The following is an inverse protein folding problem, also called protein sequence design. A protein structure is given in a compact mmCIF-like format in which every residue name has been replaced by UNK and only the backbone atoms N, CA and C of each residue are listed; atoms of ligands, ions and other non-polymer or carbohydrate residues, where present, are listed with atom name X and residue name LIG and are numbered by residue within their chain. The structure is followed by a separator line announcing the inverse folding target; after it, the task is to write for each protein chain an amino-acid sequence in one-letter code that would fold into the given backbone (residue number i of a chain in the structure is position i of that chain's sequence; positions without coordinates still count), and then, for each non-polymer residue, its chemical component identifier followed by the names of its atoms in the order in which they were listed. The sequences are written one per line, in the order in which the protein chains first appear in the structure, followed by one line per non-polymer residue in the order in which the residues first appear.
data_IF_103439267650
#
_entry.id   IF_103439267650
#
_cell.length_a   1.000
_cell.length_b   1.000
_cell.length_c   1.000
_cell.angle_alpha   90.00
_cell.angle_beta   90.00
_cell.angle_gamma   90.00
#
_symmetry.space_group_name_H-M   'P 1'
#
loop_
_entity.id
_entity.type
_entity.pdbx_description
1 polymer ?
#
# COMPACT_ATOMS: atom_id res chain seq x y z
N UNK A 1 -6.88 10.36 7.47
CA UNK A 1 -6.80 10.06 5.99
C UNK A 1 -6.20 10.45 5.59
N UNK A 2 -5.50 10.12 4.33
CA UNK A 2 -4.39 10.41 3.16
C UNK A 2 -4.77 11.21 2.02
N UNK A 3 -4.39 12.49 1.75
CA UNK A 3 -4.51 12.99 0.89
C UNK A 3 -5.41 12.56 -0.58
N UNK A 4 -6.39 12.89 -0.89
CA UNK A 4 -7.04 11.64 -1.84
C UNK A 4 -5.81 12.50 -3.49
N UNK A 5 -5.73 13.40 -3.53
CA UNK A 5 -5.38 14.13 -4.63
C UNK A 5 -4.09 13.84 -4.86
N UNK A 6 -3.20 13.78 -3.95
CA UNK A 6 -2.10 13.22 -4.19
C UNK A 6 -1.93 11.68 -4.32
N UNK A 7 -2.21 10.89 -3.49
CA UNK A 7 -2.59 9.39 -3.43
C UNK A 7 -3.00 9.30 -5.45
N UNK A 8 -3.76 9.85 -5.71
CA UNK A 8 -4.78 9.78 -7.49
C UNK A 8 -3.15 9.92 -8.54
N UNK A 9 -2.52 11.41 -8.09
CA UNK A 9 -1.34 11.24 -8.49
C UNK A 9 -0.24 10.62 -8.65
N UNK A 10 0.23 10.24 -7.48
CA UNK A 10 1.17 8.50 -7.25
C UNK A 10 0.68 7.20 -7.72
N UNK A 11 -0.72 7.34 -7.91
CA UNK A 11 -0.97 6.01 -8.79
C UNK A 11 -0.60 6.01 -9.75
N UNK A 12 -1.19 7.22 -10.70
CA UNK A 12 -0.93 7.51 -11.77
C UNK A 12 0.13 7.12 -12.56
N UNK A 13 1.24 8.10 -11.38
CA UNK A 13 2.82 7.80 -11.46
C UNK A 13 3.14 6.58 -11.78
N UNK A 14 2.71 6.00 -10.87
CA UNK A 14 3.02 4.63 -10.67
C UNK A 14 2.46 3.44 -12.08
N UNK A 15 1.21 3.65 -12.50
CA UNK A 15 0.94 3.24 -13.37
C UNK A 15 1.84 3.42 -15.21
N UNK A 16 1.88 5.22 -14.86
CA UNK A 16 2.95 5.18 -16.46
C UNK A 16 4.57 4.79 -16.67
N UNK A 17 5.30 5.19 -15.16
CA UNK A 17 6.24 4.26 -15.06
C UNK A 17 6.37 2.92 -15.86
N UNK A 18 5.18 2.18 -15.42
CA UNK A 18 5.17 0.60 -15.86
C UNK A 18 5.65 0.50 -17.28
N UNK A 19 6.83 -0.14 -17.56
CA UNK A 19 7.12 -0.35 -19.63
C UNK A 19 6.08 -0.84 -20.19
N UNK A 20 5.37 -1.99 -19.38
CA UNK A 20 4.08 -2.06 -20.18
C UNK A 20 2.75 -2.04 -20.90
N UNK A 21 2.87 -0.76 -20.09
CA UNK A 21 1.94 0.19 -20.01
C UNK A 21 1.53 0.84 -21.34
N UNK A 22 0.78 1.15 -22.12
CA UNK A 22 1.09 2.09 -23.62
C UNK A 22 0.32 3.11 -22.87
N UNK A 23 0.92 4.22 -23.13
CA UNK A 23 0.67 5.64 -23.10
C UNK A 23 -0.32 5.77 -23.65
N UNK A 24 -0.35 5.52 -24.81
CA UNK A 24 -2.07 5.90 -25.55
C UNK A 24 -2.60 4.52 -25.83
N UNK A 25 -4.55 4.36 -25.64
CA UNK A 25 -4.94 5.21 -24.72
C UNK A 25 -4.35 6.14 -23.18
N UNK A 26 -4.15 6.91 -22.64
CA UNK A 26 -3.67 7.46 -21.78
C UNK A 26 -4.60 6.89 -20.24
N UNK A 27 -3.31 5.88 -19.75
CA UNK A 27 -3.88 5.41 -17.96
C UNK A 27 -4.83 6.38 -17.36
N UNK A 28 -5.92 5.74 -16.09
CA UNK A 28 -7.04 7.04 -15.49
C UNK A 28 -7.21 6.44 -14.00
N UNK A 29 -6.84 7.03 -13.45
CA UNK A 29 -6.81 7.09 -11.93
C UNK A 29 -8.58 7.52 -11.39
N UNK A 30 -9.29 6.94 -10.71
CA UNK A 30 -10.38 7.27 -9.98
C UNK A 30 -10.34 7.02 -8.48
N UNK A 31 -10.91 7.97 -7.62
CA UNK A 31 -11.16 7.71 -6.30
C UNK A 31 -12.64 7.39 -6.86
N UNK A 32 -12.78 6.07 -5.87
CA UNK A 32 -14.87 5.13 -6.72
C UNK A 32 -15.39 6.06 -5.18
N UNK A 33 -14.75 5.35 -3.98
CA UNK A 33 -15.39 5.35 -2.69
C UNK A 33 -15.21 5.80 -1.70
N UNK A 34 -15.53 6.13 -0.85
CA UNK A 34 -15.20 5.70 0.69
C UNK A 34 -15.84 4.35 1.30
N UNK A 35 -15.00 3.40 1.54
CA UNK A 35 -15.43 2.64 1.95
C UNK A 35 -14.73 2.17 3.12
N UNK A 36 -15.95 0.91 3.78
CA UNK A 36 -15.88 1.17 5.77
C UNK A 36 -14.05 1.44 6.83
N UNK A 37 -13.33 1.21 6.05
CA UNK A 37 -12.16 1.66 6.34
C UNK A 37 -10.91 1.79 5.03
N UNK A 38 -11.67 2.54 4.01
CA UNK A 38 -10.46 2.46 2.98
C UNK A 38 -10.64 3.69 2.03
N UNK A 39 -9.87 4.03 1.64
CA UNK A 39 -10.57 4.35 0.59
C UNK A 39 -10.24 3.89 -0.74
N UNK A 40 -10.88 3.87 -1.94
CA UNK A 40 -11.25 2.95 -2.92
C UNK A 40 -10.66 3.42 -3.98
N UNK A 41 -9.54 3.05 -4.42
CA UNK A 41 -8.96 3.93 -5.75
C UNK A 41 -9.00 2.42 -7.05
N UNK A 42 -9.39 3.04 -8.49
CA UNK A 42 -9.18 2.39 -9.24
C UNK A 42 -8.36 3.15 -10.34
N UNK A 43 -7.26 2.25 -10.70
CA UNK A 43 -6.72 2.48 -12.30
C UNK A 43 -7.14 1.76 -13.30
N UNK A 44 -7.03 2.12 -14.70
CA UNK A 44 -7.54 1.88 -15.38
C UNK A 44 -6.20 2.12 -16.76
N UNK A 45 -5.66 0.80 -17.33
CA UNK A 45 -4.57 1.36 -17.79
C UNK A 45 -4.38 -0.03 -19.11
N UNK A 46 -3.67 0.28 -20.82
CA UNK A 46 -3.74 -0.61 -21.47
C UNK A 46 -2.61 -1.41 -21.57
N UNK A 47 -2.61 -2.88 -22.30
CA UNK A 47 -1.22 -3.29 -22.28
C UNK A 47 -1.25 -4.40 -23.67
N UNK A 48 -0.26 -4.41 -24.61
CA UNK A 48 -0.54 -5.26 -25.31
C UNK A 48 -0.49 -6.78 -24.70
N UNK A 49 -1.77 -7.25 -25.73
CA UNK A 49 -2.19 -8.65 -25.13
C UNK A 49 -1.30 -9.71 -25.58
N UNK A 50 -0.34 -9.65 -26.39
CA UNK A 50 0.68 -10.54 -27.36
C UNK A 50 1.52 -10.92 -27.22
N UNK A 51 2.57 -9.50 -26.21
CA UNK A 51 3.76 -9.79 -25.87
C UNK A 51 3.82 -10.25 -24.42
N UNK A 52 2.90 -10.93 -24.25
CA UNK A 52 3.45 -11.33 -22.58
C UNK A 52 2.67 -12.71 -22.44
N UNK A 53 3.08 -13.07 -23.23
CA UNK A 53 2.91 -14.69 -22.47
C UNK A 53 1.73 -14.45 -21.08
N UNK A 54 1.67 -15.84 -20.50
CA UNK A 54 0.36 -16.53 -19.77
C UNK A 54 1.22 -15.86 -18.22
N UNK A 55 0.19 -15.02 -17.88
CA UNK A 55 0.66 -14.14 -16.65
C UNK A 55 1.61 -13.18 -16.09
N UNK A 56 1.71 -12.43 -17.45
CA UNK A 56 2.26 -10.93 -17.72
C UNK A 56 1.35 -9.80 -17.24
N UNK A 57 0.14 -9.95 -17.47
CA UNK A 57 -0.98 -9.30 -16.70
C UNK A 57 -0.63 -8.97 -15.44
N UNK A 58 -0.75 -9.79 -14.81
CA UNK A 58 -0.65 -10.48 -13.42
C UNK A 58 0.77 -9.83 -12.72
N UNK A 59 2.05 -10.27 -13.62
CA UNK A 59 2.93 -9.56 -13.16
C UNK A 59 2.98 -7.93 -13.61
N UNK A 60 2.39 -7.11 -14.27
CA UNK A 60 2.38 -5.62 -14.45
C UNK A 60 1.51 -5.08 -13.59
N UNK A 61 0.52 -5.66 -13.16
CA UNK A 61 -0.50 -5.60 -11.81
C UNK A 61 0.36 -5.65 -10.62
N UNK A 62 1.66 -6.35 -10.63
CA UNK A 62 2.13 -6.82 -9.63
C UNK A 62 3.06 -5.23 -9.23
N UNK A 63 3.75 -5.44 -10.48
CA UNK A 63 4.79 -4.35 -10.22
C UNK A 63 4.56 -3.14 -10.43
N UNK A 64 3.51 -2.64 -10.91
CA UNK A 64 2.32 -1.29 -10.37
C UNK A 64 2.24 -1.12 -8.80
N UNK A 65 1.77 -2.20 -8.00
CA UNK A 65 1.49 -2.83 -6.65
C UNK A 65 2.73 -2.18 -5.79
N UNK A 66 3.71 -3.14 -6.00
CA UNK A 66 4.71 -2.47 -5.57
C UNK A 66 5.52 -1.35 -5.75
N UNK A 67 5.68 -0.46 -6.83
CA UNK A 67 5.95 0.94 -6.88
C UNK A 67 4.82 2.07 -6.28
N UNK A 68 4.21 1.81 -5.94
CA UNK A 68 2.64 2.72 -5.04
C UNK A 68 3.33 2.32 -4.07
N UNK A 69 3.42 1.20 -3.32
CA UNK A 69 4.21 1.27 -2.15
C UNK A 69 5.20 1.49 -1.63
N UNK A 70 6.18 1.66 -2.29
CA UNK A 70 7.53 2.57 -2.72
C UNK A 70 7.51 4.34 -2.50
N UNK A 71 6.24 4.50 -3.14
CA UNK A 71 6.06 6.17 -3.70
C UNK A 71 5.27 6.39 -1.88
N UNK A 72 4.52 5.57 -1.79
CA UNK A 72 3.81 5.88 -0.84
C UNK A 72 4.86 5.79 0.62
N UNK A 73 5.96 5.34 0.55
CA UNK A 73 6.80 4.77 1.41
C UNK A 73 7.79 6.65 1.96
N UNK A 74 7.86 6.63 0.64
CA UNK A 74 8.45 7.89 0.28
C UNK A 74 7.78 9.73 1.09
N UNK A 75 6.17 9.25 0.25
CA UNK A 75 5.53 10.46 0.60
C UNK A 75 4.77 10.72 2.46
N UNK A 76 5.39 9.62 2.78
CA UNK A 76 4.96 9.21 4.18
C UNK A 76 3.40 8.96 4.53
N UNK A 77 2.79 8.34 3.19
CA UNK A 77 1.21 7.83 3.29
C UNK A 77 1.79 6.40 3.46
N UNK A 78 1.08 6.05 5.17
CA UNK A 78 0.77 4.83 5.69
C UNK A 78 -0.56 3.79 4.31
N UNK A 79 -0.99 2.78 4.13
CA UNK A 79 -1.54 1.86 3.81
C UNK A 79 -2.17 1.08 4.90
N UNK A 80 -3.38 1.64 4.97
CA UNK A 80 -4.19 1.09 6.32
C UNK A 80 -4.28 -0.68 6.67
N UNK A 81 -4.01 -1.05 7.25
CA UNK A 81 -4.98 -2.59 7.65
C UNK A 81 -6.22 -2.12 7.96
N UNK A 82 -6.95 -3.56 7.62
CA UNK A 82 -8.07 -3.71 8.45
C UNK A 82 -8.22 -2.90 9.82
N UNK A 83 -9.32 -2.01 10.54
CA UNK A 83 -9.16 -1.53 12.00
C UNK A 83 -10.03 -2.77 12.50
N UNK A 84 -9.93 -2.69 13.72
CA UNK A 84 -10.70 -3.94 14.21
C UNK A 84 -10.90 -3.39 16.19
N UNK A 85 -12.09 -2.44 15.77
CA UNK A 85 -12.45 -1.85 17.25
C UNK A 85 -13.00 -3.12 18.07
N UNK A 86 -11.87 -2.74 19.44
CA UNK A 86 -12.43 -3.88 20.51
C UNK A 86 -13.49 -2.90 21.22
N UNK A 87 -14.73 -3.11 21.47
CA UNK A 87 -15.32 -2.55 22.96
C UNK A 87 -15.23 -3.68 24.50
N UNK A 88 -14.67 -3.55 25.10
CA UNK A 88 -14.89 -4.09 26.57
C UNK A 88 -15.85 -3.73 27.00
N UNK A 89 -16.42 -4.16 27.59
CA UNK A 89 -17.57 -4.10 28.24
C UNK A 89 -17.53 -4.87 29.47
N UNK A 90 -16.89 -4.07 30.61
CA UNK A 90 -16.46 -5.55 32.00
C UNK A 90 -17.12 -5.34 33.07
N UNK A 91 -17.90 -6.35 33.61
CA UNK A 91 -18.39 -6.32 35.18
C UNK A 91 -17.66 -5.89 35.72
N UNK A 92 -16.32 -5.98 35.94
CA UNK A 92 -15.36 -5.48 37.12
C UNK A 92 -14.09 -4.61 36.41
N UNK A 93 -13.27 -4.16 37.17
CA UNK A 93 -12.30 -3.64 36.78
C UNK A 93 -11.13 -4.23 36.12
N UNK A 94 -10.34 -4.01 34.82
CA UNK A 94 -9.01 -4.62 34.81
C UNK A 94 -8.20 -4.53 35.19
N UNK A 95 -7.40 -5.76 35.61
CA UNK A 95 -6.25 -5.88 35.63
C UNK A 95 -5.44 -6.11 34.79
N UNK A 96 -4.04 -4.93 34.52
CA UNK A 96 -3.06 -5.05 33.51
C UNK A 96 -1.94 -5.25 34.03
N UNK A 97 -1.39 -6.16 33.71
CA UNK A 97 -0.05 -6.32 33.34
C UNK A 97 0.87 -6.15 32.20
N UNK A 98 1.83 -5.02 32.80
CA UNK A 98 2.71 -4.66 31.55
C UNK A 98 4.02 -5.66 31.30
N UNK A 99 3.78 -6.23 30.44
CA UNK A 99 5.65 -7.16 30.41
C UNK A 99 6.15 -6.36 29.57
N UNK A 100 7.73 -6.47 30.00
CA UNK A 100 8.29 -5.44 28.82
C UNK A 100 9.40 -6.75 27.87
N UNK A 101 8.89 -6.46 26.68
CA UNK A 101 9.75 -7.10 25.44
C UNK A 101 10.93 -6.96 25.68
N UNK A 102 11.76 -8.09 25.60
CA UNK A 102 12.71 -8.13 25.27
C UNK A 102 13.57 -7.00 24.21
N UNK A 103 14.25 -6.56 24.77
CA UNK A 103 15.31 -5.49 24.01
C UNK A 103 16.58 -6.55 23.40
N UNK A 104 16.31 -6.77 22.33
CA UNK A 104 18.16 -7.26 21.85
C UNK A 104 19.00 -6.17 21.40
N UNK A 105 19.68 -6.07 22.94
CA UNK A 105 20.62 -5.28 22.52
C UNK A 105 21.61 -5.67 21.56
N UNK A 106 22.07 -4.24 20.37
CA UNK A 106 23.24 -4.84 19.29
C UNK A 106 24.45 -5.12 20.17
N UNK A 107 24.82 -6.09 19.97
CA UNK A 107 26.35 -6.72 20.56
C UNK A 107 27.23 -5.97 19.36
N UNK A 108 28.11 -5.00 20.30
CA UNK A 108 29.29 -4.33 20.06
C UNK A 108 30.34 -5.46 19.97
N UNK A 109 30.83 -5.92 19.17
CA UNK A 109 32.33 -6.16 18.83
C UNK A 109 33.28 -5.45 18.81
N UNK A 110 34.01 -5.09 19.92
CA UNK A 110 35.07 -5.04 19.91
C UNK A 110 36.37 -5.51 19.24
N UNK A 111 37.14 -4.85 18.73
CA UNK A 111 37.95 -5.34 17.59
C UNK A 111 39.04 -5.27 18.04
N UNK A 112 40.34 -6.13 18.24
CA UNK A 112 41.73 -5.43 18.99
C UNK A 112 42.21 -4.58 17.60
#
# INVERSE_FOLDING_TARGET
GSPTRRVAELFLQAVKEEPDVLAEPPAQVFFIDYGDSALIFQAYFWTNAGAAGQGALRLICSNIRHRIAELFEREGIVIAFPQRDVHLDTLKPLQVEVLAGEQSAPAIKEKN
#
